data_IF_261189362304
#
_entry.id   IF_261189362304
#
_cell.length_a   1.000
_cell.length_b   1.000
_cell.length_c   1.000
_cell.angle_alpha   90.00
_cell.angle_beta   90.00
_cell.angle_gamma   90.00
#
_symmetry.space_group_name_H-M   'P 1'
#
loop_
_entity.id
_entity.type
_entity.pdbx_description
1 polymer ?
#
# COMPACT_ATOMS: atom_id res chain seq x y z
N UNK A 1 24.51 38.13 24.97
CA UNK A 1 24.28 36.83 25.25
C UNK A 1 22.97 36.65 24.67
N UNK A 2 23.00 35.39 24.10
CA UNK A 2 21.53 35.14 23.33
C UNK A 2 20.88 34.55 24.50
N UNK A 3 19.09 35.63 23.81
CA UNK A 3 18.36 35.61 24.91
C UNK A 3 17.58 34.12 25.04
N UNK A 4 16.72 34.40 26.03
CA UNK A 4 16.30 32.90 26.42
C UNK A 4 15.12 32.20 25.53
N UNK A 5 14.76 33.43 25.07
CA UNK A 5 14.14 33.05 23.71
C UNK A 5 14.69 32.42 22.33
N UNK A 6 16.01 32.86 22.02
CA UNK A 6 16.48 32.35 21.10
C UNK A 6 17.19 30.65 21.38
N UNK A 7 17.46 30.67 22.75
CA UNK A 7 17.86 29.22 23.09
C UNK A 7 16.38 28.11 23.03
N UNK A 8 15.10 28.87 23.28
CA UNK A 8 14.27 28.27 23.30
C UNK A 8 13.78 28.28 21.59
N UNK A 9 13.53 28.60 21.11
CA UNK A 9 13.80 28.46 19.31
C UNK A 9 14.56 27.53 18.53
N UNK A 10 15.74 27.52 19.14
CA UNK A 10 16.46 26.54 18.40
C UNK A 10 16.36 25.05 19.03
N UNK A 11 15.58 24.66 20.50
CA UNK A 11 15.54 24.09 20.68
C UNK A 11 14.19 23.25 20.10
N UNK A 12 12.89 24.05 19.75
CA UNK A 12 12.05 23.91 18.58
C UNK A 12 12.01 23.67 17.66
N UNK A 13 13.20 24.05 17.19
CA UNK A 13 13.63 23.77 15.60
C UNK A 13 14.21 22.06 15.83
N UNK A 14 14.64 21.80 16.25
CA UNK A 14 15.75 20.95 16.74
C UNK A 14 14.50 19.44 17.21
N UNK A 15 13.55 20.01 17.53
CA UNK A 15 12.40 18.87 18.32
C UNK A 15 11.61 18.48 16.97
N UNK A 16 11.18 19.83 16.15
CA UNK A 16 11.02 19.51 15.19
C UNK A 16 10.85 18.48 13.70
N UNK A 17 12.66 18.95 13.68
CA UNK A 17 13.25 18.24 12.74
C UNK A 17 13.43 16.39 13.60
N UNK A 18 13.82 16.28 14.61
CA UNK A 18 13.41 15.03 15.47
C UNK A 18 11.95 14.35 14.94
N UNK A 19 10.71 14.94 15.58
CA UNK A 19 9.93 14.53 15.40
C UNK A 19 9.50 14.26 13.29
N UNK A 20 9.61 15.63 12.63
CA UNK A 20 9.86 15.22 11.15
C UNK A 20 10.36 13.45 10.38
N UNK A 21 11.70 13.50 11.36
CA UNK A 21 12.36 12.00 10.98
C UNK A 21 12.28 10.89 11.19
N UNK A 22 11.24 10.95 12.36
CA UNK A 22 10.67 9.88 13.03
C UNK A 22 9.47 9.57 12.22
N UNK A 23 8.33 10.68 12.00
CA UNK A 23 7.22 10.18 11.02
C UNK A 23 8.14 9.89 9.65
N UNK A 24 8.86 10.50 9.30
CA UNK A 24 9.25 9.14 7.94
C UNK A 24 9.66 8.14 8.26
N UNK A 25 10.04 7.66 9.22
CA UNK A 25 10.50 6.28 9.47
C UNK A 25 9.40 5.35 9.77
N UNK A 26 8.15 6.05 10.89
CA UNK A 26 7.15 5.14 10.72
C UNK A 26 6.60 4.97 9.53
N UNK A 27 6.61 6.19 8.90
CA UNK A 27 5.58 6.35 7.40
C UNK A 27 6.38 5.00 6.50
N UNK A 28 7.65 5.10 6.41
CA UNK A 28 8.32 3.88 5.70
C UNK A 28 8.19 2.64 5.72
N UNK A 29 8.29 2.38 7.56
CA UNK A 29 7.88 0.83 7.91
C UNK A 29 6.63 0.68 7.33
N UNK A 30 5.63 1.35 7.67
CA UNK A 30 4.29 0.97 7.60
C UNK A 30 4.03 0.57 5.90
N UNK A 31 4.72 1.04 4.93
CA UNK A 31 4.66 1.12 3.90
C UNK A 31 5.28 -0.48 3.08
N UNK A 32 6.30 -0.31 4.11
CA UNK A 32 7.27 -1.72 3.82
C UNK A 32 6.16 -2.61 4.29
N UNK A 33 5.28 -2.90 5.25
CA UNK A 33 4.64 -3.90 6.33
C UNK A 33 3.29 -3.57 5.96
N UNK A 34 2.88 -2.39 4.76
CA UNK A 34 2.03 -2.89 3.90
C UNK A 34 1.94 -3.53 2.45
N UNK A 35 2.87 -3.42 2.28
CA UNK A 35 3.75 -3.83 0.99
C UNK A 35 3.24 -5.35 1.06
N UNK A 36 4.36 -5.68 2.59
CA UNK A 36 4.40 -7.38 2.70
C UNK A 36 3.10 -7.99 2.82
N UNK A 37 2.18 -7.27 3.51
CA UNK A 37 0.89 -7.84 3.92
C UNK A 37 0.28 -8.02 2.40
N UNK A 38 0.45 -7.31 1.47
CA UNK A 38 -0.18 -7.61 0.14
C UNK A 38 0.60 -8.66 -0.78
N UNK A 39 1.84 -8.58 -0.75
CA UNK A 39 2.77 -9.89 -1.17
C UNK A 39 1.76 -11.14 -0.07
N UNK A 40 2.03 -11.45 0.41
CA UNK A 40 1.43 -12.74 1.33
C UNK A 40 -0.10 -13.37 1.26
N UNK A 41 -0.88 -11.84 1.39
CA UNK A 41 -2.28 -12.33 0.88
C UNK A 41 -2.29 -12.94 -0.91
N UNK A 42 -1.53 -12.34 -1.31
CA UNK A 42 -1.53 -12.46 -2.97
C UNK A 42 -1.06 -13.75 -3.31
N UNK A 43 0.16 -14.14 -2.72
CA UNK A 43 1.03 -15.25 -2.80
C UNK A 43 -0.60 -16.73 -2.75
N UNK A 44 -1.02 -16.56 -1.13
CA UNK A 44 -1.80 -17.29 -0.78
C UNK A 44 -3.09 -17.63 -1.14
N UNK A 45 -3.79 -16.54 -2.05
CA UNK A 45 -4.67 -16.64 -3.08
C UNK A 45 -4.44 -17.30 -4.38
N UNK A 46 -3.13 -17.00 -4.81
CA UNK A 46 -2.50 -17.48 -6.00
C UNK A 46 -2.49 -18.97 -5.90
N UNK A 47 -1.65 -19.14 -4.70
CA UNK A 47 -1.29 -20.93 -4.64
C UNK A 47 -2.84 -21.66 -4.68
N UNK A 48 -3.99 -20.87 -3.63
CA UNK A 48 -5.44 -22.08 -3.78
C UNK A 48 -5.66 -21.68 -4.93
N UNK A 49 -5.80 -20.56 -5.78
CA UNK A 49 -6.70 -20.82 -7.04
C UNK A 49 -5.73 -22.00 -7.92
N UNK A 50 -4.56 -22.24 -7.41
CA UNK A 50 -3.82 -23.31 -8.08
C UNK A 50 -4.56 -24.67 -8.33
N UNK A 51 -5.02 -24.89 -6.80
CA UNK A 51 -5.11 -25.85 -6.23
C UNK A 51 -6.95 -26.45 -6.50
N UNK A 52 -7.75 -25.61 -6.69
CA UNK A 52 -8.88 -24.97 -6.84
C UNK A 52 -9.81 -24.46 -7.93
N UNK A 53 -9.70 -25.20 -8.83
CA UNK A 53 -10.58 -24.26 -9.84
C UNK A 53 -12.18 -23.46 -9.65
N UNK A 54 -12.88 -24.11 -8.89
CA UNK A 54 -13.94 -23.37 -8.32
C UNK A 54 -13.71 -21.98 -7.70
N UNK A 55 -13.11 -22.29 -6.87
CA UNK A 55 -12.31 -20.97 -6.27
C UNK A 55 -11.70 -19.99 -6.89
N UNK A 56 -11.06 -20.56 -8.14
CA UNK A 56 -10.29 -19.36 -9.24
C UNK A 56 -11.69 -18.76 -9.81
N UNK A 57 -12.51 -19.24 -10.41
CA UNK A 57 -13.98 -18.85 -11.39
C UNK A 57 -13.83 -17.60 -9.78
N UNK A 58 -14.16 -18.17 -8.80
CA UNK A 58 -14.95 -17.18 -7.89
C UNK A 58 -14.55 -16.11 -7.95
N UNK A 59 -12.57 -16.26 -8.03
CA UNK A 59 -11.99 -14.61 -7.60
C UNK A 59 -11.81 -14.12 -8.83
N UNK A 60 -11.56 -14.77 -10.25
CA UNK A 60 -11.61 -13.82 -10.99
C UNK A 60 -13.11 -13.12 -11.72
N UNK A 61 -14.19 -13.65 -11.28
CA UNK A 61 -15.30 -13.09 -11.36
C UNK A 61 -15.17 -11.84 -10.22
N UNK A 62 -14.83 -12.02 -9.27
CA UNK A 62 -14.49 -10.75 -7.76
C UNK A 62 -13.94 -9.64 -8.90
N UNK A 63 -12.62 -10.53 -9.75
CA UNK A 63 -11.31 -9.01 -10.05
C UNK A 63 -12.14 -9.04 -11.29
N UNK A 64 -12.68 -9.49 -11.63
CA UNK A 64 -13.70 -8.38 -12.84
C UNK A 64 -14.52 -7.22 -12.69
N UNK A 65 -14.96 -7.21 -10.89
CA UNK A 65 -16.21 -6.71 -10.66
C UNK A 65 -15.37 -5.51 -9.72
N UNK A 66 -14.48 -5.90 -9.37
CA UNK A 66 -13.46 -5.19 -8.70
C UNK A 66 -12.15 -3.96 -9.28
N UNK A 67 -12.13 -4.49 -10.51
CA UNK A 67 -11.13 -3.84 -11.38
C UNK A 67 -11.93 -2.99 -12.47
N UNK A 68 -11.46 -1.47 -12.51
CA UNK A 68 -11.96 -0.88 -13.42
C UNK A 68 -10.90 0.12 -14.41
N UNK A 69 -9.91 -0.31 -14.32
CA UNK A 69 -8.89 -0.11 -15.14
C UNK A 69 -8.23 -1.08 -15.95
N UNK A 70 -8.51 -1.08 -17.06
CA UNK A 70 -7.97 -2.04 -18.25
C UNK A 70 -6.65 -2.37 -18.32
N UNK A 71 -5.59 -1.65 -18.04
CA UNK A 71 -4.17 -2.37 -17.59
C UNK A 71 -4.01 -3.34 -16.56
N UNK A 72 -5.22 -2.69 -15.88
CA UNK A 72 -5.19 -3.88 -14.23
C UNK A 72 -5.67 -5.12 -14.86
N UNK A 73 -6.76 -5.00 -15.87
CA UNK A 73 -8.01 -6.34 -15.95
C UNK A 73 -7.12 -7.44 -16.76
N UNK A 74 -5.91 -6.81 -17.83
CA UNK A 74 -5.73 -7.61 -19.00
C UNK A 74 -4.45 -8.29 -18.02
N UNK A 75 -3.81 -7.83 -16.93
CA UNK A 75 -2.83 -9.05 -15.84
C UNK A 75 -3.84 -10.33 -15.57
N UNK A 76 -4.99 -10.25 -15.44
CA UNK A 76 -5.73 -11.41 -15.11
C UNK A 76 -6.29 -12.10 -16.62
N UNK A 77 -6.32 -11.27 -17.90
CA UNK A 77 -6.78 -12.02 -18.91
C UNK A 77 -8.01 -11.49 -18.87
N UNK A 78 -8.60 -10.52 -18.54
CA UNK A 78 -10.04 -10.21 -18.16
C UNK A 78 -10.11 -9.53 -19.25
N UNK A 79 -11.53 -9.51 -20.40
CA UNK A 79 -11.26 -8.34 -21.17
C UNK A 79 -12.17 -6.84 -20.97
N UNK A 80 -12.14 -5.78 -21.73
CA UNK A 80 -12.48 -4.68 -21.49
C UNK A 80 -13.85 -4.93 -21.08
N UNK A 81 -14.30 -3.57 -19.98
CA UNK A 81 -15.60 -3.61 -19.44
C UNK A 81 -15.64 -2.00 -20.77
N UNK A 82 -16.19 -2.34 -21.71
CA UNK A 82 -16.58 -1.86 -22.73
C UNK A 82 -18.07 -1.12 -22.00
N UNK A 83 -17.80 0.44 -21.63
CA UNK A 83 -18.87 1.46 -21.01
C UNK A 83 -20.08 0.89 -22.42
N UNK A 84 -20.85 0.89 -21.75
CA UNK A 84 -22.50 1.19 -22.28
C UNK A 84 -22.55 2.41 -21.37
#
# INVERSE_FOLDING_TARGET
MTTKLEKLKRKQEQLKEQIQKEAQRVKAQNRKNDTRRKILLGTMVLDRMSKNDEYKQKILLMLDSYLKNERDRLLFSLEDKKHD
#
